data_IF_969684343960
#
_entry.id   IF_969684343960
#
_cell.length_a   1.000
_cell.length_b   1.000
_cell.length_c   1.000
_cell.angle_alpha   90.00
_cell.angle_beta   90.00
_cell.angle_gamma   90.00
#
_symmetry.space_group_name_H-M   'P 1'
#
loop_
_entity.id
_entity.type
_entity.pdbx_description
1 polymer ?
#
# COMPACT_ATOMS: atom_id res chain seq x y z
N UNK A 1 -5.01 -11.67 -3.51
CA UNK A 1 -4.56 -10.06 -2.83
C UNK A 1 -4.23 -10.19 -1.39
N UNK A 2 -5.64 -10.71 -0.37
CA UNK A 2 -5.51 -11.01 0.98
C UNK A 2 -4.06 -11.66 1.28
N UNK A 3 -3.76 -12.74 0.66
CA UNK A 3 -2.74 -14.12 0.50
C UNK A 3 -1.63 -13.10 0.19
N UNK A 4 -1.54 -12.44 -0.04
CA UNK A 4 -0.12 -11.24 -0.49
C UNK A 4 0.05 -10.32 0.39
N UNK A 5 -0.87 -9.74 1.41
CA UNK A 5 -0.72 -9.09 2.01
C UNK A 5 -0.64 -10.28 3.36
N UNK A 6 -0.79 -11.28 3.40
CA UNK A 6 -0.55 -12.11 4.38
C UNK A 6 1.28 -12.83 4.56
N UNK A 7 1.59 -13.00 3.30
CA UNK A 7 2.42 -13.35 2.98
C UNK A 7 3.57 -11.55 3.53
N UNK A 8 3.39 -10.72 3.28
CA UNK A 8 3.83 -9.49 3.54
C UNK A 8 4.07 -9.50 4.91
N UNK A 9 3.21 -9.38 5.56
CA UNK A 9 3.12 -9.05 7.47
C UNK A 9 4.18 -10.61 7.74
N UNK A 10 4.12 -11.55 7.17
CA UNK A 10 5.44 -12.77 7.72
C UNK A 10 6.75 -12.02 7.52
N UNK A 11 6.82 -11.85 6.22
CA UNK A 11 7.81 -10.84 5.85
C UNK A 11 8.35 -9.68 7.24
N UNK A 12 7.18 -8.87 7.25
CA UNK A 12 7.63 -7.51 8.24
C UNK A 12 7.79 -7.82 9.51
N UNK A 13 7.21 -9.33 10.02
CA UNK A 13 7.73 -9.77 11.24
C UNK A 13 8.98 -10.49 11.35
N UNK A 14 9.59 -10.86 10.45
CA UNK A 14 11.22 -11.13 10.01
C UNK A 14 11.99 -9.71 9.98
N UNK A 15 11.66 -8.82 9.22
CA UNK A 15 12.24 -7.50 9.07
C UNK A 15 12.45 -7.05 10.33
N UNK A 16 11.12 -6.41 11.17
CA UNK A 16 11.33 -6.71 12.73
C UNK A 16 11.46 -7.40 13.70
N UNK A 17 12.05 -8.64 13.65
CA UNK A 17 12.92 -9.39 14.53
C UNK A 17 14.65 -9.20 14.32
N UNK A 18 14.73 -8.52 12.73
CA UNK A 18 16.07 -8.15 12.81
C UNK A 18 16.30 -6.35 12.78
N UNK A 19 15.57 -5.64 13.28
CA UNK A 19 15.64 -4.52 14.16
C UNK A 19 15.49 -3.11 12.87
N UNK A 20 14.26 -3.96 11.80
CA UNK A 20 14.37 -3.48 10.19
C UNK A 20 12.99 -2.89 10.88
N UNK A 21 12.71 -1.55 9.97
CA UNK A 21 11.16 -1.47 9.28
C UNK A 21 10.67 -2.27 8.03
N UNK A 22 9.83 -2.42 7.97
CA UNK A 22 9.27 -3.15 6.67
C UNK A 22 7.89 -2.10 6.13
N UNK A 23 7.93 -1.65 4.84
CA UNK A 23 6.67 -1.48 4.06
C UNK A 23 6.54 -1.74 2.81
N UNK A 24 5.11 -1.67 2.20
CA UNK A 24 4.85 -1.77 0.97
C UNK A 24 4.77 -0.71 0.33
N UNK A 25 5.18 -0.94 -0.74
CA UNK A 25 4.75 0.25 -1.96
C UNK A 25 3.96 0.42 -3.04
N UNK A 26 3.13 1.03 -3.30
CA UNK A 26 2.29 0.52 -4.24
C UNK A 26 2.75 1.31 -5.38
N UNK A 27 1.67 0.47 -6.71
CA UNK A 27 1.65 0.98 -8.50
C UNK A 27 0.09 1.27 -8.79
N UNK A 28 0.14 1.63 -9.74
CA UNK A 28 -1.67 1.43 -10.67
C UNK A 28 -2.30 0.44 -10.15
N UNK A 29 -1.67 -0.57 -10.63
CA UNK A 29 -2.29 -2.23 -10.17
C UNK A 29 -3.18 -2.44 -9.36
N UNK A 30 -2.47 -2.10 -8.12
CA UNK A 30 -3.49 -2.12 -7.01
C UNK A 30 -4.50 -1.31 -6.47
N UNK A 31 -5.11 -0.07 -7.65
CA UNK A 31 -5.57 0.54 -7.32
C UNK A 31 -6.92 0.40 -8.57
N UNK A 32 -6.64 -0.81 -9.59
CA UNK A 32 -7.58 -1.39 -10.30
C UNK A 32 -8.38 -2.39 -9.78
N UNK A 33 -9.80 -2.03 -9.76
CA UNK A 33 -10.75 -2.80 -9.33
C UNK A 33 -10.95 -3.91 -9.54
N UNK A 34 -11.37 -5.30 -8.61
CA UNK A 34 -11.32 -6.63 -9.09
C UNK A 34 -12.93 -6.34 -9.28
N UNK A 35 -13.62 -7.55 -9.84
CA UNK A 35 -14.67 -7.67 -10.20
C UNK A 35 -15.57 -7.67 -9.38
N UNK A 36 -15.20 -7.55 -7.77
CA UNK A 36 -16.26 -7.15 -7.20
C UNK A 36 -16.31 -5.86 -6.79
N UNK A 37 -15.44 -5.21 -7.31
CA UNK A 37 -15.39 -3.76 -6.97
C UNK A 37 -14.01 -3.16 -5.95
N UNK A 38 -13.83 -4.20 -5.21
CA UNK A 38 -12.90 -4.28 -4.07
C UNK A 38 -11.46 -3.82 -4.80
N UNK A 39 -10.74 -2.95 -4.07
CA UNK A 39 -9.19 -2.60 -4.66
C UNK A 39 -8.49 -3.57 -3.71
N UNK A 40 -7.50 -3.93 -4.33
CA UNK A 40 -6.29 -4.86 -4.25
C UNK A 40 -5.61 -4.22 -2.58
N UNK A 41 -5.42 -2.93 -2.58
CA UNK A 41 -4.58 -2.13 -1.90
C UNK A 41 -5.51 -2.36 -0.48
N UNK A 42 -6.83 -2.05 -0.58
CA UNK A 42 -7.61 -2.30 0.43
C UNK A 42 -7.14 -3.71 1.18
N UNK A 43 -7.37 -4.76 0.66
CA UNK A 43 -6.89 -6.20 0.63
C UNK A 43 -5.64 -6.38 1.41
N UNK A 44 -4.48 -6.06 1.04
CA UNK A 44 -3.07 -6.32 1.15
C UNK A 44 -2.95 -5.37 2.63
N UNK A 45 -3.89 -4.33 2.90
CA UNK A 45 -3.46 -3.27 4.21
C UNK A 45 -4.11 -3.89 4.95
N UNK A 46 -5.81 -4.44 4.80
CA UNK A 46 -6.01 -5.40 5.44
C UNK A 46 -5.60 -6.61 6.69
N UNK A 47 -5.05 -7.34 5.13
CA UNK A 47 -4.21 -8.89 6.10
C UNK A 47 -2.86 -8.38 6.29
N UNK A 48 -2.33 -7.20 6.27
CA UNK A 48 -1.44 -6.72 6.76
C UNK A 48 -1.15 -5.48 7.51
N UNK A 49 -1.81 -5.78 8.68
CA UNK A 49 -2.20 -4.60 9.59
C UNK A 49 -1.08 -3.62 10.07
N UNK A 50 0.11 -4.59 10.41
CA UNK A 50 1.38 -3.93 11.12
C UNK A 50 2.78 -3.41 10.34
N UNK A 51 2.40 -3.92 8.88
CA UNK A 51 3.29 -3.11 7.92
C UNK A 51 3.51 -1.59 7.65
N UNK A 52 4.29 -1.35 7.56
CA UNK A 52 4.11 0.30 7.24
C UNK A 52 3.57 0.68 5.41
N UNK A 53 3.51 1.40 5.20
CA UNK A 53 3.02 2.21 3.51
C UNK A 53 3.75 2.70 3.05
N UNK A 54 4.72 2.52 2.46
CA UNK A 54 5.47 3.98 1.55
C UNK A 54 4.28 3.98 0.51
N UNK A 55 3.33 5.71 0.49
CA UNK A 55 2.53 5.40 -0.59
C UNK A 55 2.95 5.93 -2.02
N UNK A 56 2.86 5.66 -2.89
CA UNK A 56 3.07 6.39 -3.96
C UNK A 56 1.79 7.00 -4.90
N UNK A 57 2.09 8.38 -4.35
CA UNK A 57 0.94 9.46 -4.86
C UNK A 57 0.40 9.36 -6.65
N UNK A 58 1.53 9.42 -7.31
CA UNK A 58 1.64 9.30 -8.59
C UNK A 58 0.80 7.97 -9.02
N UNK A 59 1.09 7.09 -8.95
CA UNK A 59 0.45 5.71 -8.96
C UNK A 59 -0.60 5.10 -8.52
N UNK A 60 -1.17 6.32 -7.12
CA UNK A 60 -2.47 5.76 -6.94
C UNK A 60 -3.52 7.03 -7.96
N UNK A 61 -3.08 8.25 -8.26
CA UNK A 61 -3.45 8.49 -9.23
C UNK A 61 -3.60 7.99 -11.07
N UNK A 62 -2.52 7.28 -11.34
CA UNK A 62 -2.52 6.32 -12.54
C UNK A 62 -3.75 5.52 -12.10
N UNK A 63 -3.94 4.94 -11.18
CA UNK A 63 -4.63 4.21 -10.87
C UNK A 63 -5.92 4.33 -11.22
N UNK A 64 -5.95 5.67 -11.21
CA UNK A 64 -7.55 5.86 -11.28
C UNK A 64 -8.18 6.71 -9.55
N UNK A 65 -7.51 6.74 -8.48
CA UNK A 65 -7.80 7.17 -7.00
C UNK A 65 -7.68 8.04 -6.96
N UNK A 66 -8.66 9.12 -6.42
CA UNK A 66 -8.35 10.27 -5.64
C UNK A 66 -6.95 9.29 -4.30
N UNK A 67 -6.37 10.36 -3.61
CA UNK A 67 -5.30 9.89 -2.97
C UNK A 67 -5.49 10.31 -1.63
N UNK A 68 -5.94 11.57 -1.58
CA UNK A 68 -6.69 12.14 -0.20
C UNK A 68 -7.17 11.39 0.84
N UNK A 69 -8.52 10.54 0.39
CA UNK A 69 -9.04 9.89 0.78
C UNK A 69 -8.36 8.46 1.96
N UNK A 70 -7.42 7.78 0.96
CA UNK A 70 -6.40 6.89 1.52
C UNK A 70 -5.47 7.90 2.36
N UNK A 71 -4.82 8.72 2.37
CA UNK A 71 -4.06 9.37 3.44
C UNK A 71 -4.93 9.82 4.61
N UNK A 72 -5.56 9.81 4.24
CA UNK A 72 -6.80 10.23 6.22
C UNK A 72 -7.01 9.12 6.44
N UNK A 73 -7.52 7.53 6.01
CA UNK A 73 -7.32 6.75 6.28
C UNK A 73 -6.59 5.97 6.79
N UNK A 74 -5.44 6.21 6.23
CA UNK A 74 -4.26 5.15 6.57
C UNK A 74 -2.94 5.75 6.78
N UNK A 75 -2.74 7.68 7.40
CA UNK A 75 -1.79 8.40 7.39
C UNK A 75 -0.89 7.86 8.24
N UNK A 76 -1.91 7.10 9.73
CA UNK A 76 -1.25 6.76 10.31
C UNK A 76 0.45 5.56 9.89
N UNK A 77 0.10 4.95 9.34
CA UNK A 77 0.59 4.01 8.60
C UNK A 77 1.76 4.56 7.90
N UNK A 78 1.47 5.32 6.75
CA UNK A 78 2.20 6.40 5.58
C UNK A 78 3.18 6.42 6.79
N UNK A 79 4.72 5.81 6.44
CA UNK A 79 6.38 6.00 6.76
C UNK A 79 7.12 7.20 5.88
N UNK A 80 6.52 6.94 4.53
CA UNK A 80 7.28 7.64 3.44
C UNK A 80 6.31 7.75 2.22
N UNK A 81 5.97 8.94 1.70
CA UNK A 81 5.64 9.00 0.45
C UNK A 81 6.67 9.61 -0.71
N UNK A 82 6.40 8.50 -2.07
CA UNK A 82 6.98 8.35 -3.05
C UNK A 82 6.68 9.00 -4.17
N UNK A 83 7.30 10.76 -4.04
CA UNK A 83 6.59 11.72 -4.95
C UNK A 83 7.14 11.41 -6.27
N UNK A 84 6.85 11.63 -7.23
CA UNK A 84 6.82 11.15 -8.97
C UNK A 84 6.38 12.38 -9.78
N UNK A 85 6.77 12.87 -10.60
CA UNK A 85 5.78 13.54 -11.25
C UNK A 85 5.59 12.56 -12.73
N UNK A 86 3.91 12.85 -13.05
CA UNK A 86 3.40 11.92 -14.01
C UNK A 86 3.70 12.88 -15.49
N UNK A 87 4.97 13.06 -15.50
CA UNK A 87 5.71 13.17 -16.99
C UNK A 87 4.94 12.54 -17.93
N UNK A 88 4.57 13.26 -19.22
CA UNK A 88 3.78 12.74 -20.20
C UNK A 88 4.90 12.32 -20.91
#
# INVERSE_FOLDING_TARGET
WRGFGERLAKVGETAKKGGYGFAWHNHDFEFKALADGSLPQDHILSAAPDIGWEMDVAWVVRGGADPLPWIEKHGKRIVAVHVKDIAK
#
